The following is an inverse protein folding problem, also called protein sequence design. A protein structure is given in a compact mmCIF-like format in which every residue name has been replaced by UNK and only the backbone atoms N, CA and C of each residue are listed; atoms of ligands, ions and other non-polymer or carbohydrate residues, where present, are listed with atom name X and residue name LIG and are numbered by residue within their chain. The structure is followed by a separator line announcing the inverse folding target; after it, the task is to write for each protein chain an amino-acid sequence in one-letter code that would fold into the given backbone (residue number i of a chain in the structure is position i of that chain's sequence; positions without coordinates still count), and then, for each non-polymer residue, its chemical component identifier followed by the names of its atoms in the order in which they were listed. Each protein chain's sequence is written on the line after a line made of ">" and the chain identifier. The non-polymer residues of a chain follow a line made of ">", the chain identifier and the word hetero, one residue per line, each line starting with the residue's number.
data_IF_898034978497
#
_entry.id   IF_898034978497
#
_cell.length_a   1.000
_cell.length_b   1.000
_cell.length_c   1.000
_cell.angle_alpha   90.00
_cell.angle_beta   90.00
_cell.angle_gamma   90.00
#
_symmetry.space_group_name_H-M   'P 1'
#
loop_
_entity.id
_entity.type
_entity.pdbx_description
1 polymer ?
#
# COMPACT_ATOMS: atom_id res chain seq x y z
N UNK A 1 -9.07 40.35 73.70
CA UNK A 1 -8.03 39.97 72.72
C UNK A 1 -7.98 38.92 72.28
N UNK A 2 -8.86 37.76 73.04
CA UNK A 2 -8.69 36.57 72.49
C UNK A 2 -9.48 36.17 71.09
N UNK A 3 -10.53 36.60 71.17
CA UNK A 3 -11.40 36.18 70.20
C UNK A 3 -10.93 36.69 68.34
N UNK A 4 -9.72 38.28 68.35
CA UNK A 4 -9.42 38.23 67.18
C UNK A 4 -8.17 37.63 66.89
N UNK A 5 -7.65 36.52 67.83
CA UNK A 5 -6.24 35.74 67.51
C UNK A 5 -7.11 34.05 66.99
N UNK A 6 -7.87 33.94 67.15
CA UNK A 6 -8.24 32.49 66.48
C UNK A 6 -9.28 32.32 64.99
N UNK A 7 -9.30 33.81 64.60
CA UNK A 7 -9.54 33.99 62.89
C UNK A 7 -8.73 34.38 62.52
N UNK A 8 -7.67 34.78 63.06
CA UNK A 8 -6.64 34.82 61.87
C UNK A 8 -5.78 33.27 62.07
N UNK A 9 -5.78 32.41 62.53
CA UNK A 9 -5.34 30.76 62.61
C UNK A 9 -6.35 30.39 61.54
N UNK A 10 -7.45 30.77 61.46
CA UNK A 10 -8.60 29.74 60.79
C UNK A 10 -8.53 30.20 59.44
N UNK A 11 -8.22 31.47 59.29
CA UNK A 11 -7.54 32.41 57.62
C UNK A 11 -6.49 31.80 56.98
N UNK A 12 -5.60 31.41 58.06
CA UNK A 12 -3.85 30.87 57.04
C UNK A 12 -4.27 29.23 57.49
N UNK A 13 -5.07 28.47 57.90
CA UNK A 13 -5.43 27.17 57.62
C UNK A 13 -6.37 26.98 56.35
N UNK A 14 -7.48 27.85 56.11
CA UNK A 14 -8.23 27.91 54.64
C UNK A 14 -7.59 28.52 53.45
N UNK A 15 -6.52 29.61 53.82
CA UNK A 15 -5.62 29.66 52.67
C UNK A 15 -4.28 28.75 52.47
N UNK A 16 -4.07 27.53 53.59
CA UNK A 16 -3.11 26.55 53.23
C UNK A 16 -3.99 25.43 52.17
N UNK A 17 -4.91 25.16 53.38
CA UNK A 17 -6.17 24.00 52.40
C UNK A 17 -6.30 24.57 51.27
N UNK A 18 -6.44 25.90 50.67
CA UNK A 18 -6.41 26.72 49.51
C UNK A 18 -5.52 26.20 48.34
N UNK A 19 -4.13 26.47 48.55
CA UNK A 19 -2.97 26.09 48.15
C UNK A 19 -2.71 24.56 47.79
N UNK A 20 -2.92 24.02 48.98
CA UNK A 20 -2.92 22.36 48.65
C UNK A 20 -4.00 22.03 47.52
N UNK A 21 -5.04 22.54 47.13
CA UNK A 21 -5.96 21.99 46.85
C UNK A 21 -5.59 22.35 45.11
N UNK A 22 -5.23 23.74 45.13
CA UNK A 22 -4.93 24.45 43.67
C UNK A 22 -3.66 23.20 43.43
N UNK A 23 -2.85 22.82 43.92
CA UNK A 23 -1.68 22.29 44.00
C UNK A 23 -2.16 20.83 43.00
N UNK A 24 -2.93 19.98 43.96
CA UNK A 24 -3.41 19.05 43.86
C UNK A 24 -3.95 18.96 42.43
N UNK A 25 -4.90 20.28 42.02
CA UNK A 25 -5.15 20.52 40.94
C UNK A 25 -4.58 20.37 39.76
N UNK A 26 -3.23 21.08 40.15
CA UNK A 26 -2.20 21.35 39.28
C UNK A 26 -1.82 20.12 38.54
N UNK A 27 -1.43 19.30 39.57
CA UNK A 27 -0.24 18.20 39.48
C UNK A 27 -1.63 17.37 38.65
N UNK A 28 -3.13 17.14 39.33
CA UNK A 28 -3.42 16.27 37.96
C UNK A 28 -4.04 16.89 36.83
N UNK A 29 -4.08 17.85 36.52
CA UNK A 29 -3.81 18.83 35.35
C UNK A 29 -2.75 18.55 34.29
N UNK A 30 -1.80 19.02 35.04
CA UNK A 30 0.04 18.48 34.29
C UNK A 30 -0.11 16.85 33.79
N UNK A 31 -1.04 15.99 35.14
CA UNK A 31 -0.83 14.49 34.30
C UNK A 31 -1.80 14.25 33.36
N UNK A 32 -3.10 14.70 32.88
CA UNK A 32 -3.61 14.58 32.33
C UNK A 32 -3.25 15.25 31.03
N UNK A 33 -2.65 16.53 30.72
CA UNK A 33 -1.63 16.73 29.28
C UNK A 33 -0.56 15.60 29.04
N UNK A 34 -0.36 15.57 30.05
CA UNK A 34 1.20 14.39 29.75
C UNK A 34 0.63 13.36 29.05
N UNK A 35 -0.85 12.64 29.76
CA UNK A 35 -1.72 11.61 29.28
C UNK A 35 -2.16 11.88 27.55
N UNK A 36 -2.65 12.69 27.65
CA UNK A 36 -3.44 13.40 26.16
C UNK A 36 -2.18 13.22 25.36
N UNK A 37 -0.97 14.03 25.47
CA UNK A 37 0.14 13.90 24.48
C UNK A 37 0.55 13.08 23.92
N UNK A 38 0.89 11.87 25.16
CA UNK A 38 1.63 10.68 25.10
C UNK A 38 0.42 9.83 24.37
N UNK A 39 -1.09 10.09 24.32
CA UNK A 39 -1.92 9.56 23.26
C UNK A 39 -2.00 10.06 21.99
N UNK A 40 -2.12 11.50 21.65
CA UNK A 40 -1.89 12.16 20.30
C UNK A 40 -0.47 11.77 19.87
N UNK A 41 0.57 11.75 20.77
CA UNK A 41 1.99 11.02 19.90
C UNK A 41 1.50 9.59 19.38
N UNK A 42 1.17 8.43 20.16
CA UNK A 42 0.97 7.42 19.96
C UNK A 42 0.29 7.19 18.75
N UNK A 43 -0.95 7.81 18.54
CA UNK A 43 -1.49 7.78 17.14
C UNK A 43 -0.52 8.70 15.62
N UNK A 44 0.14 9.41 16.11
CA UNK A 44 1.01 9.70 15.24
C UNK A 44 1.63 8.74 14.85
N UNK A 45 2.46 7.71 15.80
CA UNK A 45 3.26 6.53 15.48
C UNK A 45 2.58 5.47 14.93
N UNK A 46 0.98 5.02 15.15
CA UNK A 46 0.57 4.16 15.10
C UNK A 46 0.25 4.02 13.17
N UNK A 47 -0.10 6.21 12.67
CA UNK A 47 -0.40 6.38 11.41
C UNK A 47 1.05 5.82 10.62
N UNK A 48 1.92 6.60 11.12
CA UNK A 48 3.24 6.09 10.51
C UNK A 48 3.44 4.09 10.27
N UNK A 49 3.38 3.72 11.29
CA UNK A 49 3.47 2.25 11.16
C UNK A 49 2.73 1.79 9.85
N UNK A 50 1.20 2.33 9.76
CA UNK A 50 0.08 1.92 8.67
C UNK A 50 0.79 2.56 7.59
N UNK A 51 1.36 3.52 7.36
CA UNK A 51 2.13 3.98 6.42
C UNK A 51 3.00 2.96 5.82
N UNK A 52 4.29 2.82 6.53
CA UNK A 52 5.38 2.02 6.12
C UNK A 52 4.57 0.64 6.01
N UNK A 53 3.64 0.14 6.53
CA UNK A 53 2.98 -1.04 6.23
C UNK A 53 3.75 -2.07 7.23
N UNK A 54 4.68 -1.55 8.40
CA UNK A 54 4.77 -2.29 9.32
C UNK A 54 3.48 -2.64 10.09
N UNK A 55 2.69 -3.54 10.15
CA UNK A 55 1.62 -3.95 10.59
C UNK A 55 1.36 -4.57 12.10
N UNK A 56 2.96 -4.91 12.23
CA UNK A 56 3.18 -5.53 13.71
C UNK A 56 3.13 -4.48 14.46
N UNK A 57 3.92 -3.52 14.33
CA UNK A 57 4.15 -2.05 15.07
C UNK A 57 2.32 -1.54 14.98
N UNK A 58 1.86 -1.46 13.90
CA UNK A 58 0.47 -0.48 13.68
C UNK A 58 -0.50 -1.30 14.91
N UNK A 59 -0.42 -2.99 14.87
CA UNK A 59 -1.29 -3.37 15.94
C UNK A 59 -0.84 -3.35 17.40
N UNK A 60 0.28 -3.39 17.76
CA UNK A 60 0.72 -3.20 18.77
C UNK A 60 0.20 -1.78 19.58
N UNK A 61 0.56 -0.80 18.77
CA UNK A 61 -0.16 0.46 18.83
C UNK A 61 -1.71 0.90 19.24
N UNK A 62 -2.34 0.11 17.63
CA UNK A 62 -3.25 0.21 18.20
C UNK A 62 -4.32 -0.12 19.24
N UNK A 63 -3.47 -1.85 19.37
CA UNK A 63 -4.30 -2.12 20.74
C UNK A 63 -4.04 -1.39 22.03
N UNK A 64 -2.79 -0.49 22.24
CA UNK A 64 -2.72 -0.24 23.14
C UNK A 64 -3.85 0.82 23.52
N UNK A 65 -4.00 1.75 22.39
CA UNK A 65 -4.93 2.98 22.55
C UNK A 65 -6.29 2.62 22.44
N UNK A 66 -6.68 0.95 22.21
CA UNK A 66 -7.99 0.43 22.57
C UNK A 66 -8.02 -0.09 23.99
N UNK A 67 -7.17 0.29 25.07
CA UNK A 67 -7.22 0.02 25.89
C UNK A 67 -8.04 1.49 27.10
N UNK A 68 -7.30 2.73 26.50
CA UNK A 68 -7.35 4.29 26.92
C UNK A 68 -9.17 4.22 26.11
N UNK A 69 -9.17 3.92 25.35
CA UNK A 69 -10.55 3.98 24.08
C UNK A 69 -11.03 2.59 23.20
N UNK A 70 -11.59 1.85 24.39
CA UNK A 70 -12.06 0.60 24.06
C UNK A 70 -13.40 0.74 22.95
N UNK A 71 -14.30 1.69 22.81
CA UNK A 71 -15.43 2.05 21.77
C UNK A 71 -14.95 3.03 21.07
N UNK A 72 -13.55 3.54 20.45
CA UNK A 72 -13.42 4.27 19.12
C UNK A 72 -13.26 3.00 17.98
N UNK A 73 -14.19 3.82 17.32
CA UNK A 73 -14.59 3.14 16.38
C UNK A 73 -13.88 3.39 15.00
N UNK A 74 -12.98 4.32 14.99
CA UNK A 74 -11.67 4.59 14.07
C UNK A 74 -10.88 3.33 14.88
N UNK A 75 -10.36 3.75 15.24
CA UNK A 75 -9.26 2.36 16.16
C UNK A 75 -9.77 1.19 16.06
N UNK A 76 -11.12 0.94 16.27
CA UNK A 76 -11.73 -0.50 16.13
C UNK A 76 -11.83 -1.23 14.61
N UNK A 77 -11.98 -0.05 13.42
CA UNK A 77 -11.78 0.02 11.88
C UNK A 77 -10.64 -0.10 11.57
N UNK A 78 -9.32 0.41 12.47
CA UNK A 78 -7.74 0.48 11.96
C UNK A 78 -7.62 -0.96 12.66
N UNK A 79 -7.79 -1.51 13.70
CA UNK A 79 -7.83 -2.93 13.95
C UNK A 79 -8.62 -4.27 12.91
N UNK A 80 -9.01 -3.77 12.56
CA UNK A 80 -9.33 -5.06 11.65
C UNK A 80 -8.79 -5.14 10.29
N UNK A 81 -8.99 -3.35 9.96
CA UNK A 81 -8.09 -3.68 8.27
C UNK A 81 -6.31 -3.96 8.44
N UNK A 82 -6.16 -3.79 10.11
CA UNK A 82 -4.82 -4.38 10.62
C UNK A 82 -4.56 -5.64 10.03
N UNK A 83 -5.59 -6.68 10.81
CA UNK A 83 -5.69 -7.96 10.52
C UNK A 83 -5.78 -8.54 9.52
N UNK A 84 -6.80 -7.91 8.66
CA UNK A 84 -6.48 -7.85 7.26
C UNK A 84 -5.20 -8.31 6.68
N UNK A 85 -5.09 -6.68 6.44
CA UNK A 85 -3.25 -6.65 5.91
C UNK A 85 -2.32 -7.66 6.09
N UNK A 86 -1.95 -8.67 7.32
CA UNK A 86 -1.44 -9.37 8.38
C UNK A 86 -2.17 -10.70 7.32
N UNK A 87 -2.87 -10.96 6.64
CA UNK A 87 -3.37 -12.19 6.21
C UNK A 87 -4.08 -12.98 7.27
N UNK A 88 -4.70 -12.34 8.21
CA UNK A 88 -5.16 -12.92 9.37
C UNK A 88 -6.82 -12.30 9.28
N UNK A 89 -7.10 -13.89 8.55
CA UNK A 89 -8.62 -13.54 7.67
C UNK A 89 -9.75 -14.05 8.80
N UNK A 90 -9.56 -14.60 9.56
CA UNK A 90 -10.20 -15.51 10.66
C UNK A 90 -10.20 -14.63 11.80
N UNK A 91 -9.21 -14.23 12.18
CA UNK A 91 -9.12 -13.38 13.59
C UNK A 91 -9.83 -11.95 13.19
N UNK A 92 -9.46 -11.21 11.81
CA UNK A 92 -10.37 -10.38 11.17
C UNK A 92 -11.96 -10.24 11.29
N UNK A 93 -12.19 -11.54 10.81
CA UNK A 93 -13.81 -11.71 11.23
C UNK A 93 -14.37 -12.19 12.49
N UNK A 94 -13.72 -12.95 13.20
CA UNK A 94 -14.09 -12.73 14.55
C UNK A 94 -13.93 -11.83 15.52
N UNK A 95 -12.97 -10.86 14.97
CA UNK A 95 -12.79 -9.36 15.68
C UNK A 95 -14.50 -8.38 15.60
N UNK A 96 -14.27 -8.57 14.07
CA UNK A 96 -15.65 -7.89 13.52
C UNK A 96 -17.05 -8.02 14.13
N UNK A 97 -17.06 -9.30 14.51
CA UNK A 97 -18.25 -10.01 15.14
C UNK A 97 -18.60 -9.50 16.65
N UNK A 98 -17.20 -9.08 17.17
CA UNK A 98 -17.53 -8.53 18.42
C UNK A 98 -17.67 -7.37 18.71
N UNK A 99 -17.80 -6.48 17.20
CA UNK A 99 -17.85 -5.01 17.56
C UNK A 99 -19.35 -5.04 17.75
N UNK A 100 -19.74 -3.64 18.29
CA UNK A 100 -20.96 -2.75 18.44
C UNK A 100 -21.56 -1.96 17.65
N UNK A 101 -21.25 -1.94 16.56
CA UNK A 101 -21.48 -0.73 15.22
C UNK A 101 -21.54 -1.52 13.72
N UNK A 102 -21.73 -1.03 12.88
CA UNK A 102 -21.79 -1.34 11.49
C UNK A 102 -21.77 -0.61 10.86
N UNK A 103 -20.23 -0.77 9.66
CA UNK A 103 -19.55 -0.06 8.57
C UNK A 103 -19.32 -0.60 7.55
N UNK A 104 -20.20 0.12 6.65
CA UNK A 104 -19.37 -0.74 5.10
C UNK A 104 -18.24 -0.89 4.67
N UNK A 105 -17.23 -0.78 5.31
CA UNK A 105 -15.99 -1.03 5.00
C UNK A 105 -15.45 -2.52 6.20
N UNK A 106 -16.05 -2.62 7.32
CA UNK A 106 -15.92 -3.92 7.91
C UNK A 106 -17.41 -5.06 7.21
N UNK A 107 -18.15 -4.95 6.64
CA UNK A 107 -18.76 -5.68 5.82
C UNK A 107 -17.74 -6.02 4.58
N UNK A 108 -16.99 -5.25 4.07
CA UNK A 108 -16.62 -5.73 2.52
C UNK A 108 -14.96 -6.41 3.09
N UNK A 109 -14.52 -5.97 4.55
CA UNK A 109 -13.27 -7.10 5.12
C UNK A 109 -14.46 -8.03 5.20
N UNK A 110 -15.17 -8.52 5.99
CA UNK A 110 -15.77 -9.93 6.18
C UNK A 110 -15.76 -10.45 5.13
N UNK A 111 -16.70 -9.87 3.80
CA UNK A 111 -16.90 -10.34 2.78
C UNK A 111 -15.32 -10.60 2.02
N UNK A 112 -14.56 -10.22 1.63
CA UNK A 112 -12.98 -10.74 1.10
C UNK A 112 -12.72 -11.59 2.16
N UNK A 113 -12.53 -10.90 3.61
CA UNK A 113 -11.80 -12.30 3.94
C UNK A 113 -12.22 -13.54 3.78
N UNK A 114 -13.29 -13.80 3.89
CA UNK A 114 -14.16 -15.50 3.73
C UNK A 114 -13.86 -15.77 2.11
N UNK A 115 -13.83 -14.99 1.31
CA UNK A 115 -13.17 -15.13 -0.14
C UNK A 115 -12.09 -15.76 0.11
N UNK A 116 -10.75 -14.70 1.06
CA UNK A 116 -9.89 -15.08 0.71
C UNK A 116 -9.27 -16.44 1.70
N UNK A 117 -10.23 -16.84 2.58
CA UNK A 117 -9.69 -17.84 3.34
C UNK A 117 -10.13 -19.26 2.81
N UNK A 118 -11.15 -19.18 2.32
CA UNK A 118 -12.01 -20.55 1.11
C UNK A 118 -10.41 -20.74 -0.36
N UNK A 119 -10.47 -19.51 -0.82
CA UNK A 119 -9.19 -19.74 -1.54
C UNK A 119 -7.99 -20.56 -1.17
N UNK A 120 -7.13 -19.82 0.22
CA UNK A 120 -6.54 -20.71 1.07
C UNK A 120 -6.19 -21.79 1.61
N UNK A 121 -7.31 -22.27 1.77
CA UNK A 121 -7.61 -23.88 2.23
C UNK A 121 -7.88 -24.75 1.17
N UNK A 122 -8.06 -24.22 -0.13
CA UNK A 122 -7.62 -25.13 -1.51
C UNK A 122 -6.63 -24.89 -1.99
N UNK A 123 -5.36 -24.39 -1.77
CA UNK A 123 -4.11 -24.16 -2.31
C UNK A 123 -3.24 -24.17 -2.01
N UNK A 124 -2.18 -25.51 -2.72
CA UNK A 124 -0.96 -25.67 -2.27
C UNK A 124 -0.07 -24.61 -1.94
N UNK A 125 1.00 -24.53 -1.00
CA UNK A 125 1.42 -23.55 -0.73
C UNK A 125 3.14 -23.47 -0.55
N UNK A 126 4.03 -22.86 -1.56
CA UNK A 126 5.49 -23.10 -1.58
C UNK A 126 6.15 -21.59 -1.25
N UNK A 127 7.59 -21.97 -0.78
CA UNK A 127 8.65 -21.00 -0.67
C UNK A 127 9.47 -21.06 -1.24
N UNK A 128 10.07 -19.40 -1.56
CA UNK A 128 11.36 -19.60 -1.58
C UNK A 128 11.98 -18.26 -0.89
N UNK A 129 13.27 -17.20 -1.35
CA UNK A 129 13.48 -16.53 -0.18
C UNK A 129 12.55 -14.90 -0.14
N UNK A 130 12.21 -14.60 -0.89
CA UNK A 130 11.36 -13.49 -1.11
C UNK A 130 9.84 -13.85 -1.75
N UNK A 131 9.74 -15.08 -2.05
CA UNK A 131 7.38 -15.40 -2.34
C UNK A 131 7.18 -16.11 -1.36
N UNK A 132 6.37 -16.20 -1.03
CA UNK A 132 5.36 -16.88 -1.20
C UNK A 132 3.79 -17.34 -2.21
N UNK A 133 4.51 -18.73 -2.91
CA UNK A 133 3.59 -19.46 -3.95
C UNK A 133 2.73 -19.99 -3.62
N UNK A 134 1.71 -19.62 -3.82
CA UNK A 134 -0.09 -20.03 -3.57
C UNK A 134 -0.97 -20.67 -4.66
N UNK A 135 -0.93 -22.20 -5.21
CA UNK A 135 -1.19 -22.54 -6.13
C UNK A 135 -2.70 -23.51 -5.97
N UNK A 136 -3.95 -23.95 -6.49
CA UNK A 136 -4.75 -24.63 -6.47
C UNK A 136 -3.81 -25.82 -7.30
N UNK A 137 -4.70 -27.05 -6.83
CA UNK A 137 -3.85 -28.86 -7.75
C UNK A 137 -3.60 -28.39 -9.63
N UNK A 138 -3.71 -27.73 -9.42
CA UNK A 138 -3.68 -27.64 -11.42
C UNK A 138 -2.41 -27.93 -11.54
N UNK A 139 -1.36 -26.36 -11.49
CA UNK A 139 -0.05 -26.12 -11.51
C UNK A 139 0.90 -27.52 -11.19
N UNK A 140 1.83 -28.11 -12.38
CA UNK A 140 2.71 -29.31 -11.74
C UNK A 140 3.85 -28.39 -11.01
N UNK A 141 4.18 -29.20 -9.84
CA UNK A 141 5.65 -28.90 -9.10
C UNK A 141 6.63 -27.96 -9.91
N UNK A 142 6.47 -28.22 -11.36
CA UNK A 142 7.64 -28.07 -12.15
C UNK A 142 7.52 -26.48 -12.35
N UNK A 143 6.27 -26.15 -13.18
CA UNK A 143 5.82 -24.63 -12.76
C UNK A 143 5.83 -24.07 -11.93
N UNK A 144 5.52 -24.41 -10.96
CA UNK A 144 5.59 -23.75 -9.89
C UNK A 144 7.40 -22.91 -9.01
N UNK A 145 7.99 -24.29 -9.14
CA UNK A 145 9.17 -23.94 -9.00
C UNK A 145 9.82 -22.94 -10.20
N UNK A 146 9.19 -23.31 -11.33
CA UNK A 146 9.69 -21.95 -12.70
C UNK A 146 9.34 -21.03 -12.61
N UNK A 147 8.18 -20.72 -11.76
CA UNK A 147 7.69 -19.36 -11.20
C UNK A 147 8.92 -18.80 -10.30
N UNK A 148 8.71 -19.06 -9.92
CA UNK A 148 9.68 -18.91 -8.14
C UNK A 148 11.17 -18.52 -8.75
N UNK A 149 11.65 -19.08 -9.66
CA UNK A 149 12.71 -18.82 -10.52
C UNK A 149 12.71 -17.86 -10.49
N UNK A 150 11.77 -17.81 -11.62
CA UNK A 150 11.91 -16.42 -12.69
C UNK A 150 11.70 -15.17 -11.59
N UNK A 151 10.58 -15.36 -10.85
CA UNK A 151 10.35 -14.23 -9.44
C UNK A 151 11.77 -13.61 -9.05
N UNK A 152 12.65 -15.28 -8.53
CA UNK A 152 13.87 -14.47 -7.47
C UNK A 152 14.55 -13.73 -8.43
N UNK A 153 14.72 -14.18 -9.59
CA UNK A 153 15.56 -13.31 -10.54
C UNK A 153 14.91 -11.77 -10.97
N UNK A 154 13.84 -11.52 -10.99
CA UNK A 154 12.95 -10.58 -11.32
C UNK A 154 12.78 -9.56 -9.95
N UNK A 155 12.73 -10.67 -8.85
CA UNK A 155 13.09 -9.51 -7.64
C UNK A 155 14.58 -9.03 -7.87
N UNK A 156 15.57 -9.51 -7.55
CA UNK A 156 16.89 -9.29 -7.64
C UNK A 156 17.28 -8.27 -9.08
N UNK A 157 17.03 -7.90 -9.73
CA UNK A 157 16.70 -7.32 -10.69
C UNK A 157 16.07 -5.96 -10.59
N UNK A 158 14.43 -6.12 -9.89
CA UNK A 158 13.64 -4.87 -9.48
C UNK A 158 14.82 -3.88 -8.41
N UNK A 159 15.07 -5.26 -7.52
CA UNK A 159 15.77 -4.73 -5.97
C UNK A 159 17.08 -3.90 -6.93
N UNK A 160 18.04 -4.60 -7.34
CA UNK A 160 19.12 -3.36 -8.01
C UNK A 160 18.36 -2.54 -8.76
N UNK A 161 17.47 -2.57 -9.71
CA UNK A 161 17.20 -1.11 -10.35
C UNK A 161 16.88 0.06 -9.63
N UNK A 162 15.96 -0.36 -8.12
CA UNK A 162 15.35 0.57 -7.75
C UNK A 162 15.95 1.14 -6.35
N UNK A 163 17.14 0.42 -6.34
CA UNK A 163 18.07 0.74 -4.89
C UNK A 163 17.14 0.11 -3.93
N UNK A 164 16.33 -0.50 -3.68
CA UNK A 164 14.98 -0.54 -2.76
C UNK A 164 14.77 -2.26 -2.56
N UNK A 165 15.00 -2.83 -1.33
CA UNK A 165 14.37 -4.02 -0.35
C UNK A 165 12.96 -4.32 -0.04
N UNK A 166 12.03 -4.83 -0.14
CA UNK A 166 10.74 -4.78 0.39
C UNK A 166 10.93 -6.16 1.87
N UNK A 167 10.40 -5.54 2.60
CA UNK A 167 10.96 -5.96 3.94
C UNK A 167 9.76 -7.30 4.56
N UNK A 168 8.71 -7.36 3.64
CA UNK A 168 7.80 -8.45 3.60
C UNK A 168 8.17 -9.28 2.39
N UNK A 169 8.06 -10.71 2.50
CA UNK A 169 7.99 -11.61 1.63
C UNK A 169 6.08 -11.29 0.65
N UNK A 170 6.53 -11.15 -0.58
CA UNK A 170 5.92 -11.13 -1.71
C UNK A 170 5.12 -12.13 -1.83
N UNK A 171 3.40 -12.29 -2.09
CA UNK A 171 2.61 -13.63 -1.96
C UNK A 171 2.06 -13.54 -3.67
N UNK A 172 1.99 -14.69 -4.26
CA UNK A 172 1.76 -14.79 -5.57
C UNK A 172 0.91 -16.18 -5.66
N UNK A 173 -0.11 -15.77 -5.93
CA UNK A 173 -1.11 -17.06 -6.30
C UNK A 173 -1.27 -17.07 -8.27
N UNK A 174 -0.77 -18.40 -8.66
CA UNK A 174 -1.17 -19.33 -9.50
C UNK A 174 -2.75 -20.18 -9.66
N UNK A 175 -3.65 -19.57 -10.67
CA UNK A 175 -4.90 -20.02 -10.63
C UNK A 175 -5.41 -20.37 -11.89
N UNK A 176 -5.99 -21.35 -12.43
CA UNK A 176 -6.36 -22.08 -13.32
C UNK A 176 -7.27 -21.06 -14.26
N UNK A 177 -8.48 -20.94 -13.35
CA UNK A 177 -9.19 -19.94 -13.94
C UNK A 177 -9.32 -18.54 -14.13
N UNK A 178 -9.40 -17.46 -15.27
CA UNK A 178 -9.73 -16.45 -15.21
C UNK A 178 -10.64 -15.64 -14.38
N UNK A 179 -11.89 -16.40 -14.10
CA UNK A 179 -12.81 -16.29 -13.18
C UNK A 179 -12.63 -16.30 -11.74
N UNK A 180 -11.33 -16.01 -11.12
CA UNK A 180 -10.89 -16.30 -10.34
C UNK A 180 -12.02 -15.39 -8.97
N UNK A 181 -11.96 -16.18 -8.10
CA UNK A 181 -13.26 -15.48 -7.25
C UNK A 181 -12.37 -14.23 -6.38
N UNK A 182 -12.84 -12.97 -6.28
CA UNK A 182 -12.70 -11.62 -5.91
C UNK A 182 -11.50 -11.02 -6.25
N UNK A 183 -11.25 -11.30 -7.92
CA UNK A 183 -10.98 -10.74 -8.90
C UNK A 183 -11.50 -9.56 -9.87
N UNK A 184 -13.03 -10.10 -9.95
CA UNK A 184 -13.93 -9.65 -10.64
C UNK A 184 -13.57 -9.66 -11.93
N UNK A 185 -15.36 -9.99 -12.72
CA UNK A 185 -15.07 -9.86 -14.28
C UNK A 185 -14.06 -8.78 -14.86
N UNK A 186 -13.05 -9.10 -15.32
CA UNK A 186 -12.08 -8.33 -16.21
C UNK A 186 -12.06 -8.64 -17.30
N UNK A 187 -11.40 -7.21 -18.44
CA UNK A 187 -11.20 -7.39 -19.69
C UNK A 187 -10.32 -8.55 -19.98
N UNK A 188 -10.50 -8.91 -21.60
CA UNK A 188 -10.14 -11.03 -22.00
C UNK A 188 -8.52 -10.14 -22.22
N UNK A 189 -8.08 -8.50 -22.01
CA UNK A 189 -6.86 -8.10 -22.35
C UNK A 189 -5.51 -8.55 -21.27
N UNK A 190 -6.77 -8.30 -19.89
CA UNK A 190 -5.32 -8.33 -18.61
C UNK A 190 -5.26 -9.53 -18.19
N UNK A 191 -3.73 -9.58 -18.43
CA UNK A 191 -3.23 -11.08 -18.34
C UNK A 191 -2.61 -11.49 -16.88
N UNK A 192 -2.49 -10.27 -15.90
CA UNK A 192 -2.39 -10.94 -14.60
C UNK A 192 -3.09 -9.65 -13.92
N UNK A 193 -2.83 -9.98 -12.64
CA UNK A 193 -3.30 -8.61 -11.92
C UNK A 193 -2.31 -8.58 -10.41
N UNK A 194 -1.87 -7.41 -9.77
CA UNK A 194 -1.50 -7.25 -8.45
C UNK A 194 -2.78 -6.49 -7.85
N UNK A 195 -3.59 -7.00 -6.59
CA UNK A 195 -3.93 -6.38 -5.88
C UNK A 195 -4.00 -6.68 -4.20
N UNK A 196 -2.60 -6.59 -3.95
CA UNK A 196 -2.08 -7.17 -2.89
C UNK A 196 -1.20 -8.12 -2.74
N UNK A 197 -1.54 -9.15 -3.70
CA UNK A 197 -0.75 -10.25 -4.08
C UNK A 197 -0.43 -10.36 -5.50
N UNK A 198 -0.09 -10.41 -6.26
CA UNK A 198 0.52 -11.49 -7.50
C UNK A 198 -0.62 -12.54 -8.07
N UNK A 199 -1.21 -12.16 -9.24
CA UNK A 199 -2.11 -13.15 -9.48
C UNK A 199 -1.89 -13.79 -11.00
N UNK A 200 -1.47 -15.20 -11.24
CA UNK A 200 -1.31 -15.04 -12.33
C UNK A 200 -1.72 -16.92 -12.83
N UNK A 201 -2.65 -16.76 -14.46
CA UNK A 201 -3.14 -17.60 -14.46
C UNK A 201 -2.32 -18.89 -15.39
N UNK A 202 -2.27 -19.90 -14.95
CA UNK A 202 -1.29 -21.24 -15.40
C UNK A 202 -1.36 -21.43 -16.82
N UNK A 203 -2.60 -21.60 -17.39
CA UNK A 203 -1.98 -21.24 -18.56
C UNK A 203 -1.60 -20.43 -19.39
N UNK A 204 -0.99 -19.83 -18.80
CA UNK A 204 0.31 -18.40 -19.26
C UNK A 204 1.65 -19.40 -19.26
N UNK A 205 2.11 -20.38 -18.29
CA UNK A 205 3.06 -20.75 -18.20
C UNK A 205 3.74 -21.72 -18.94
N UNK A 206 2.76 -21.73 -20.12
CA UNK A 206 3.03 -22.91 -21.01
C UNK A 206 3.94 -22.05 -22.53
N UNK A 207 4.21 -20.62 -22.01
CA UNK A 207 4.86 -19.84 -23.08
C UNK A 207 5.38 -18.49 -22.10
N UNK A 208 6.67 -19.51 -22.13
CA UNK A 208 7.94 -18.38 -21.71
C UNK A 208 8.05 -17.33 -21.87
N UNK A 209 8.11 -17.12 -23.25
CA UNK A 209 8.36 -15.37 -23.52
C UNK A 209 6.79 -14.53 -23.22
N UNK A 210 5.96 -15.09 -23.01
CA UNK A 210 4.59 -14.14 -22.50
C UNK A 210 4.37 -14.03 -20.69
N UNK A 211 5.04 -15.20 -19.87
CA UNK A 211 4.77 -15.25 -18.75
C UNK A 211 5.99 -14.69 -18.22
N UNK A 212 6.84 -14.86 -18.54
CA UNK A 212 8.14 -14.10 -18.13
C UNK A 212 8.23 -12.41 -17.81
N UNK A 213 8.14 -11.60 -18.86
CA UNK A 213 7.79 -10.59 -18.92
C UNK A 213 6.36 -9.91 -18.44
N UNK A 214 5.26 -10.78 -18.02
CA UNK A 214 4.14 -10.44 -17.08
C UNK A 214 4.67 -10.40 -15.56
N UNK A 215 5.18 -11.52 -15.20
CA UNK A 215 5.96 -11.71 -13.46
C UNK A 215 6.69 -10.58 -13.38
N UNK A 216 7.85 -10.10 -14.26
CA UNK A 216 8.37 -8.46 -13.90
C UNK A 216 7.54 -7.43 -14.23
N UNK A 217 6.37 -7.22 -15.18
CA UNK A 217 5.28 -6.14 -14.61
C UNK A 217 4.88 -6.06 -13.28
N UNK A 218 3.43 -7.59 -12.92
CA UNK A 218 2.83 -7.23 -11.75
C UNK A 218 4.07 -7.36 -10.84
N UNK A 219 5.27 -8.12 -10.99
CA UNK A 219 6.24 -7.58 -9.45
C UNK A 219 6.49 -6.06 -9.45
N UNK A 220 6.79 -5.22 -10.78
CA UNK A 220 7.07 -4.15 -10.50
C UNK A 220 5.99 -3.55 -9.53
N UNK A 221 4.64 -3.37 -9.95
CA UNK A 221 3.55 -2.90 -9.36
C UNK A 221 3.68 -2.94 -7.58
N UNK A 222 4.39 -4.62 -7.33
CA UNK A 222 4.64 -4.71 -5.69
C UNK A 222 5.42 -4.28 -5.00
N UNK A 223 6.38 -3.75 -5.79
CA UNK A 223 7.96 -2.93 -5.10
C UNK A 223 7.54 -1.50 -5.28
N UNK A 224 6.46 -0.80 -6.58
CA UNK A 224 5.68 0.64 -6.69
C UNK A 224 5.47 0.76 -4.68
N UNK A 225 4.24 -0.51 -4.86
CA UNK A 225 3.49 -0.64 -3.39
C UNK A 225 4.25 -0.39 -2.23
N UNK A 226 5.05 -1.45 -2.14
CA UNK A 226 6.40 -1.52 -0.99
C UNK A 226 6.82 -0.22 -0.86
N UNK A 227 7.55 0.57 -1.45
CA UNK A 227 8.35 1.92 -1.79
C UNK A 227 7.37 3.11 -1.36
N UNK A 228 5.87 3.17 -1.71
CA UNK A 228 5.31 4.54 -1.80
C UNK A 228 4.00 4.68 -0.77
N UNK A 229 3.22 3.14 -0.24
CA UNK A 229 2.46 3.47 0.13
C UNK A 229 1.48 4.44 0.00
N UNK A 230 1.27 4.93 -1.19
CA UNK A 230 0.27 6.13 -1.71
C UNK A 230 0.14 5.81 -2.66
N UNK A 231 -1.28 6.52 -3.01
CA UNK A 231 -1.76 6.43 -4.69
C UNK A 231 -1.19 7.41 -5.97
N UNK A 232 -0.28 5.82 -5.96
CA UNK A 232 1.03 6.10 -7.41
C UNK A 232 -0.10 6.92 -8.25
N UNK A 233 0.20 7.74 -9.49
CA UNK A 233 -0.67 7.87 -10.39
C UNK A 233 -0.79 7.27 -11.66
N UNK A 234 -1.61 6.38 -12.74
CA UNK A 234 -1.77 5.23 -12.96
C UNK A 234 -0.93 5.17 -14.05
N UNK A 235 -0.68 6.38 -15.26
CA UNK A 235 0.69 6.41 -15.89
C UNK A 235 2.48 6.12 -15.45
N UNK A 236 2.24 6.68 -14.12
CA UNK A 236 3.71 6.16 -13.46
C UNK A 236 3.56 4.74 -13.19
N UNK A 237 2.84 3.78 -12.43
CA UNK A 237 2.58 2.79 -12.10
C UNK A 237 2.88 1.74 -13.18
N UNK A 238 2.02 2.04 -14.28
CA UNK A 238 2.30 1.21 -15.48
C UNK A 238 3.22 1.40 -16.25
N UNK A 239 3.34 2.56 -16.47
CA UNK A 239 5.00 3.02 -17.10
C UNK A 239 6.13 2.81 -16.97
N UNK A 240 6.75 2.39 -15.61
CA UNK A 240 7.71 1.58 -15.06
C UNK A 240 7.26 0.34 -15.08
N UNK A 241 6.61 -0.11 -15.08
CA UNK A 241 6.08 -1.85 -15.14
C UNK A 241 6.37 -2.31 -16.55
N UNK A 242 5.86 -1.49 -17.58
CA UNK A 242 6.43 -1.66 -19.15
C UNK A 242 7.89 -1.39 -19.62
N UNK A 243 8.72 -0.20 -18.37
CA UNK A 243 9.55 -0.15 -19.06
C UNK A 243 10.90 -1.41 -18.32
N UNK A 244 9.73 -2.14 -17.43
CA UNK A 244 10.88 -3.13 -17.11
C UNK A 244 10.16 -4.75 -17.44
N UNK A 245 9.52 -4.38 -17.99
CA UNK A 245 9.20 -5.93 -18.11
C UNK A 245 9.45 -5.78 -19.76
N UNK A 246 9.86 -4.67 -20.48
CA UNK A 246 10.22 -4.66 -21.88
C UNK A 246 9.45 -5.53 -23.17
N UNK A 247 8.38 -5.51 -22.83
CA UNK A 247 7.49 -6.49 -23.72
C UNK A 247 6.71 -5.54 -25.00
N UNK A 248 6.33 -3.86 -24.81
CA UNK A 248 6.32 -3.31 -25.36
C UNK A 248 7.29 -2.36 -26.09
N UNK A 249 8.65 -2.72 -26.43
CA UNK A 249 9.56 -1.41 -26.69
C UNK A 249 9.23 -0.81 -27.98
N UNK A 250 8.66 -1.78 -28.74
CA UNK A 250 8.91 -1.33 -30.27
C UNK A 250 7.57 -0.81 -30.68
N UNK A 251 6.54 -0.60 -30.03
CA UNK A 251 5.15 -0.07 -30.92
C UNK A 251 5.28 0.86 -30.97
N UNK A 252 4.83 1.32 -32.06
CA UNK A 252 4.25 2.81 -32.89
C UNK A 252 3.22 3.21 -32.12
N UNK A 253 3.38 4.92 -32.10
CA UNK A 253 2.47 5.30 -31.18
C UNK A 253 1.05 5.24 -31.91
N UNK A 254 -0.13 4.65 -31.12
CA UNK A 254 -1.40 4.68 -31.30
C UNK A 254 -2.22 5.87 -32.07
N UNK A 255 -2.95 5.71 -33.01
CA UNK A 255 -3.25 6.70 -33.97
C UNK A 255 -4.16 7.71 -33.09
N UNK A 256 -4.98 8.74 -33.54
CA UNK A 256 -6.14 9.48 -33.06
C UNK A 256 -5.72 10.55 -31.39
N UNK A 257 -6.53 11.21 -31.17
CA UNK A 257 -6.31 12.13 -30.02
C UNK A 257 -5.22 11.89 -29.21
N UNK A 258 -4.71 12.84 -28.30
CA UNK A 258 -3.86 13.01 -27.55
C UNK A 258 -4.82 12.80 -26.09
N UNK A 259 -3.95 11.74 -25.08
CA UNK A 259 -4.99 11.34 -23.63
C UNK A 259 -4.78 12.53 -23.05
N UNK A 260 -5.80 13.15 -22.05
CA UNK A 260 -5.75 14.06 -20.78
C UNK A 260 -4.85 13.34 -19.97
N UNK A 261 -4.47 14.45 -19.33
CA UNK A 261 -3.81 13.75 -17.93
C UNK A 261 -4.78 13.19 -16.70
N UNK A 262 -5.49 13.74 -16.58
CA UNK A 262 -6.45 12.91 -15.85
C UNK A 262 -7.19 11.89 -16.41
N UNK A 263 -6.98 11.32 -18.00
CA UNK A 263 -6.99 9.70 -17.87
C UNK A 263 -5.93 8.93 -17.68
N UNK A 264 -4.92 10.03 -17.99
CA UNK A 264 -3.29 8.94 -17.29
C UNK A 264 -3.63 8.86 -15.98
N UNK A 265 -4.02 10.03 -15.02
CA UNK A 265 -4.10 9.46 -13.81
C UNK A 265 -5.09 8.25 -13.02
N UNK A 266 -6.30 8.12 -13.66
CA UNK A 266 -6.87 6.94 -13.71
C UNK A 266 -6.53 5.80 -13.94
N UNK A 267 -6.91 4.75 -13.26
CA UNK A 267 -7.14 3.26 -13.48
C UNK A 267 -6.93 3.16 -14.96
N UNK A 268 -6.90 2.35 -15.44
CA UNK A 268 -7.03 1.86 -16.95
C UNK A 268 -7.35 0.40 -17.27
N UNK A 269 -7.38 0.00 -15.67
CA UNK A 269 -8.01 -1.92 -15.61
C UNK A 269 -9.13 -2.15 -16.27
N UNK A 270 -10.00 -1.18 -16.00
CA UNK A 270 -11.45 -1.22 -16.58
C UNK A 270 -11.84 -0.41 -17.70
N UNK A 271 -10.92 -0.22 -18.34
CA UNK A 271 -10.96 0.68 -19.55
C UNK A 271 -12.07 -0.71 -20.59
N UNK A 272 -12.85 -0.25 -21.25
CA UNK A 272 -13.47 -1.26 -21.94
C UNK A 272 -13.43 -1.13 -23.46
N UNK A 273 -12.46 0.10 -23.83
CA UNK A 273 -12.47 0.58 -25.23
C UNK A 273 -10.75 -0.12 -24.89
N UNK A 274 -10.86 -1.41 -25.93
CA UNK A 274 -8.85 -1.55 -26.37
C UNK A 274 -7.99 -0.74 -26.84
N UNK A 275 -8.16 -0.12 -27.75
CA UNK A 275 -7.73 0.88 -28.49
C UNK A 275 -7.34 2.04 -27.73
N UNK A 276 -8.25 2.61 -26.75
CA UNK A 276 -7.73 3.49 -25.81
C UNK A 276 -7.00 3.09 -24.67
N UNK A 277 -7.39 2.41 -24.06
CA UNK A 277 -6.34 1.42 -22.96
C UNK A 277 -4.69 1.46 -23.50
N UNK A 278 -4.71 0.73 -24.94
CA UNK A 278 -3.35 0.59 -25.60
C UNK A 278 -3.33 1.68 -25.51
N UNK A 279 -3.42 3.01 -25.71
CA UNK A 279 -3.02 4.22 -26.12
C UNK A 279 -2.55 5.01 -24.63
N UNK A 280 -3.13 4.90 -23.73
CA UNK A 280 -3.24 5.08 -22.12
C UNK A 280 -1.66 4.30 -21.77
N UNK A 281 -1.28 3.45 -22.35
CA UNK A 281 -0.33 2.14 -21.83
C UNK A 281 0.90 2.62 -22.80
N UNK A 282 0.62 2.88 -23.55
CA UNK A 282 1.65 3.68 -24.45
C UNK A 282 2.18 5.06 -24.23
N UNK A 283 1.13 5.76 -24.14
CA UNK A 283 1.58 7.01 -23.35
C UNK A 283 2.45 7.12 -21.97
N UNK A 284 1.78 6.13 -21.14
CA UNK A 284 2.67 6.15 -19.76
C UNK A 284 3.81 5.80 -19.36
N UNK A 285 4.15 4.97 -20.65
CA UNK A 285 5.33 4.09 -20.94
C UNK A 285 6.78 4.84 -21.04
N UNK A 286 6.04 6.09 -22.76
CA UNK A 286 6.66 7.06 -22.80
C UNK A 286 7.05 8.11 -21.89
N UNK A 287 6.10 8.55 -21.11
CA UNK A 287 6.66 9.64 -20.12
C UNK A 287 7.34 9.12 -19.31
N UNK A 288 7.44 7.71 -18.88
CA UNK A 288 8.24 7.10 -17.77
C UNK A 288 9.83 7.34 -18.96
N UNK A 289 9.83 6.41 -19.82
CA UNK A 289 11.20 6.99 -20.68
C UNK A 289 11.73 8.18 -21.21
N UNK A 290 10.55 9.30 -20.64
CA UNK A 290 11.25 10.52 -21.01
C UNK A 290 12.01 11.02 -19.32
N UNK A 291 11.10 10.51 -18.43
CA UNK A 291 12.06 10.80 -17.60
C UNK A 291 13.46 10.13 -17.22
N UNK A 292 13.20 8.92 -17.66
CA UNK A 292 13.90 7.84 -17.16
C UNK A 292 15.69 8.34 -18.03
N UNK A 293 15.80 9.07 -19.23
CA UNK A 293 16.11 9.48 -20.23
C UNK A 293 16.83 10.73 -20.02
N UNK A 294 16.23 12.05 -19.25
CA UNK A 294 16.88 12.65 -18.43
C UNK A 294 17.82 12.40 -17.92
N UNK A 295 17.82 11.47 -17.33
CA UNK A 295 19.13 11.07 -16.28
C UNK A 295 19.75 9.95 -16.86
N UNK A 296 20.16 10.10 -17.94
CA UNK A 296 20.44 8.91 -18.90
C UNK A 296 20.69 7.71 -19.11
N UNK A 297 19.15 7.17 -18.37
CA UNK A 297 18.92 6.01 -19.20
C UNK A 297 19.53 4.59 -17.94
N UNK A 298 20.58 4.68 -17.41
CA UNK A 298 21.46 4.07 -16.36
C UNK A 298 20.70 4.00 -15.35
N UNK A 299 21.20 2.85 -14.10
CA UNK A 299 20.66 2.58 -13.07
C UNK A 299 20.48 3.38 -12.17
N UNK A 300 20.70 4.66 -12.22
CA UNK A 300 20.68 5.95 -11.60
C UNK A 300 19.57 6.50 -12.07
N UNK A 301 19.05 6.42 -12.96
CA UNK A 301 17.78 6.85 -13.46
C UNK A 301 16.51 6.46 -12.85
N UNK A 302 16.58 5.10 -12.85
CA UNK A 302 15.89 3.87 -11.83
C UNK A 302 15.70 4.68 -10.63
N UNK A 303 17.11 4.78 -9.70
CA UNK A 303 17.06 5.29 -8.29
C UNK A 303 16.40 6.34 -8.54
N UNK A 304 16.38 7.16 -9.25
CA UNK A 304 15.70 8.75 -9.12
C UNK A 304 14.44 8.84 -9.22
N UNK A 305 13.93 7.85 -9.93
CA UNK A 305 12.55 7.84 -9.84
C UNK A 305 12.05 6.68 -9.10
N UNK A 306 12.63 6.47 -8.55
CA UNK A 306 12.33 5.35 -7.09
C UNK A 306 12.07 6.30 -6.17
N UNK A 307 13.04 7.21 -5.65
CA UNK A 307 13.09 8.28 -4.72
C UNK A 307 12.11 9.02 -5.37
N UNK A 308 11.75 9.84 -6.69
CA UNK A 308 10.54 10.71 -7.23
C UNK A 308 9.23 9.66 -6.60
N UNK A 309 9.10 8.71 -6.78
CA UNK A 309 7.82 7.80 -6.01
C UNK A 309 7.76 7.85 -5.11
N UNK A 310 8.99 7.67 -4.17
CA UNK A 310 8.49 7.92 -2.78
C UNK A 310 8.36 9.17 -2.14
N UNK A 311 8.70 10.09 -2.63
CA UNK A 311 8.52 11.96 -2.24
C UNK A 311 6.69 12.13 -2.63
N UNK A 312 5.68 11.31 -3.60
CA UNK A 312 4.43 11.14 -3.91
C UNK A 312 3.96 11.67 -3.08
N UNK A 313 4.04 10.94 -1.81
CA UNK A 313 2.75 10.74 -0.74
C UNK A 313 3.05 12.16 -0.30
N UNK A 314 4.46 12.81 0.57
CA UNK A 314 5.08 14.14 0.82
C UNK A 314 4.88 15.67 -0.12
N UNK A 315 5.03 15.29 -1.34
CA UNK A 315 4.62 16.33 -2.12
C UNK A 315 3.98 16.13 -3.00
N UNK A 316 3.00 15.32 -3.56
CA UNK A 316 2.30 14.96 -4.64
C UNK A 316 2.99 15.19 -6.20
N UNK A 317 2.11 14.80 -6.78
CA UNK A 317 2.78 14.19 -8.26
C UNK A 317 3.84 15.53 -8.44
N UNK A 318 3.28 16.63 -9.07
CA UNK A 318 3.82 17.43 -9.27
C UNK A 318 5.13 18.27 -8.45
N UNK A 319 4.73 18.22 -7.14
CA UNK A 319 5.78 18.39 -6.07
C UNK A 319 7.25 17.63 -6.43
N UNK A 320 6.92 16.11 -6.36
CA UNK A 320 7.77 15.32 -6.57
C UNK A 320 8.77 15.26 -7.83
N UNK A 321 7.73 15.14 -8.81
CA UNK A 321 8.58 15.98 -10.41
C UNK A 321 9.20 17.11 -10.37
N UNK A 322 8.65 18.21 -9.49
CA UNK A 322 9.50 19.32 -9.86
C UNK A 322 11.15 19.01 -8.95
N UNK A 323 10.67 18.33 -7.94
CA UNK A 323 11.88 18.11 -7.13
C UNK A 323 13.13 17.24 -7.86
N UNK A 324 12.41 15.99 -8.60
CA UNK A 324 13.69 15.45 -9.15
C UNK A 324 14.03 15.51 -10.37
N UNK A 325 13.08 16.30 -11.33
CA UNK A 325 13.24 16.39 -12.76
C UNK A 325 13.04 17.76 -13.18
N UNK A 326 12.86 18.93 -12.17
CA UNK A 326 12.20 20.15 -12.50
C UNK A 326 10.93 20.68 -13.33
N UNK A 327 10.20 19.66 -13.00
CA UNK A 327 9.17 19.70 -14.25
C UNK A 327 7.60 19.10 -13.69
N UNK A 328 6.46 19.81 -14.18
CA UNK A 328 5.49 18.66 -13.61
C UNK A 328 4.84 17.48 -14.61
N UNK A 329 3.72 16.59 -14.01
CA UNK A 329 3.19 15.92 -14.94
C UNK A 329 2.72 16.38 -16.14
N UNK A 330 2.51 17.36 -16.17
CA UNK A 330 1.51 18.16 -17.92
C UNK A 330 2.70 18.21 -18.74
N UNK A 331 4.15 18.87 -18.12
CA UNK A 331 5.32 19.15 -18.66
C UNK A 331 5.54 18.05 -19.49
N UNK A 332 6.08 16.38 -18.58
CA UNK A 332 6.51 14.92 -19.03
C UNK A 332 5.31 14.97 -19.94
N UNK A 333 4.09 14.90 -20.00
CA UNK A 333 2.99 14.55 -21.20
C UNK A 333 3.54 15.59 -22.74
N UNK A 334 3.69 17.13 -22.46
CA UNK A 334 3.81 17.49 -23.75
C UNK A 334 5.45 17.18 -23.89
N UNK A 335 6.24 16.04 -23.56
CA UNK A 335 7.44 15.62 -23.94
C UNK A 335 7.39 14.77 -24.89
N UNK A 336 5.54 14.08 -24.96
CA UNK A 336 5.43 12.59 -25.20
C UNK A 336 5.19 12.65 -26.83
N UNK A 337 3.94 14.47 -26.51
CA UNK A 337 3.29 14.70 -27.66
C UNK A 337 3.94 15.72 -28.92
#
# INVERSE_FOLDING_TARGET
>A
MAQKKNNWKRRIVGLLLMYVLMFVGYQYWQKKVEERFEYEHMIAVTNECIRVGDWKCAEKNVRELLKSEPNDTNLQLHMAGILFEQERYQECISYIETLNFKHKDLDYLVEKSNLLEQEMAQLGVEKSMHFRLEFDGGPSKKDVMEALAVLEVAYDSISNLFDFLPENKMSLVLYQDREFQGVGARPDWVAAVFDGKLRVPVNLMAYREVYRPVLFHELTHAFVRAMTHANVPCWMNEGIAQVIDASHSNEERPAGAYPSLESLRKSFVNEKDAEQAKKLYWFSRRMVEKLLARDGGGPEAFRNFAKCLQDLRALGTDGALKKHYGMTAQDVLDLVR
#
